data_IF_740796218574
#
_entry.id   IF_740796218574
#
_cell.length_a   1.000
_cell.length_b   1.000
_cell.length_c   1.000
_cell.angle_alpha   90.00
_cell.angle_beta   90.00
_cell.angle_gamma   90.00
#
_symmetry.space_group_name_H-M   'P 1'
#
loop_
_entity.id
_entity.type
_entity.pdbx_description
1 polymer ?
#
# COMPACT_ATOMS: atom_id res chain seq x y z
N UNK A 1 -5.28 -0.36 -24.26
CA UNK A 1 -4.46 0.73 -23.86
C UNK A 1 -3.64 0.27 -22.64
N UNK A 2 -2.22 -0.56 -22.86
CA UNK A 2 -1.59 -0.87 -21.36
C UNK A 2 -1.13 0.61 -20.87
N UNK A 3 -1.94 1.12 -19.48
CA UNK A 3 -1.31 2.03 -18.83
C UNK A 3 0.01 1.39 -18.15
N UNK A 4 1.43 2.24 -18.33
CA UNK A 4 2.43 2.24 -18.08
C UNK A 4 2.80 1.43 -16.56
N UNK A 5 2.67 0.01 -15.91
CA UNK A 5 3.13 -0.66 -14.93
C UNK A 5 4.41 0.28 -14.37
N UNK A 6 5.00 0.78 -15.23
CA UNK A 6 6.19 2.09 -14.36
C UNK A 6 5.67 3.04 -13.63
N UNK A 7 4.32 2.97 -13.62
CA UNK A 7 4.18 4.34 -12.79
C UNK A 7 3.18 3.66 -11.08
N UNK A 8 3.57 2.30 -11.39
CA UNK A 8 3.14 1.65 -9.72
C UNK A 8 4.33 1.57 -8.71
N UNK A 9 5.76 2.11 -9.06
CA UNK A 9 6.83 2.57 -8.03
C UNK A 9 6.65 3.64 -7.32
N UNK A 10 6.81 3.15 -5.61
CA UNK A 10 6.54 4.72 -4.68
C UNK A 10 5.14 4.24 -4.58
N UNK A 11 4.03 3.85 -5.08
CA UNK A 11 2.83 3.65 -4.76
C UNK A 11 2.67 2.91 -3.69
N UNK A 12 1.42 2.95 -2.66
CA UNK A 12 0.91 2.04 -1.82
C UNK A 12 0.29 0.51 -2.14
N UNK A 13 0.45 -0.37 -1.36
CA UNK A 13 -0.68 -1.56 -1.42
C UNK A 13 -1.25 -1.98 -0.07
N UNK A 14 -2.39 -2.07 -0.21
CA UNK A 14 -3.10 -2.26 1.42
C UNK A 14 -3.59 -3.98 1.48
N UNK A 15 -3.54 -4.48 2.71
CA UNK A 15 -4.34 -5.84 3.20
C UNK A 15 -4.83 -5.06 4.17
N UNK A 16 -6.62 -5.43 3.93
CA UNK A 16 -7.50 -5.34 4.60
C UNK A 16 -8.49 -6.57 5.40
N UNK A 17 -8.93 -6.40 6.35
CA UNK A 17 -9.98 -7.59 6.77
C UNK A 17 -11.09 -7.27 7.15
N UNK A 18 -11.71 -8.08 6.97
CA UNK A 18 -13.26 -8.14 6.94
C UNK A 18 -14.01 -7.21 6.30
N UNK A 19 -15.03 -7.07 6.40
CA UNK A 19 -16.20 -5.89 5.67
C UNK A 19 -15.79 -4.70 6.25
N UNK A 20 -15.50 -4.61 7.20
CA UNK A 20 -15.08 -2.75 7.71
C UNK A 20 -14.16 -2.27 7.06
N UNK A 21 -13.24 -2.85 6.58
CA UNK A 21 -11.96 -2.36 5.64
C UNK A 21 -11.02 -2.28 6.27
N UNK A 22 -10.46 -2.62 7.56
CA UNK A 22 -9.54 -2.28 8.24
C UNK A 22 -7.91 -3.02 7.75
N UNK A 23 -7.53 -2.20 7.66
CA UNK A 23 -5.98 -1.93 7.56
C UNK A 23 -5.12 -2.50 8.20
N UNK A 24 -4.57 -3.78 7.94
CA UNK A 24 -3.62 -4.19 8.55
C UNK A 24 -2.27 -4.29 8.00
N UNK A 25 -2.05 -4.56 7.22
CA UNK A 25 -0.46 -4.26 6.37
C UNK A 25 -0.55 -3.01 5.25
N UNK A 26 0.68 -2.31 5.19
CA UNK A 26 0.98 -0.94 3.92
C UNK A 26 1.96 -1.43 3.40
N UNK A 27 2.08 -2.25 2.58
CA UNK A 27 3.22 -2.62 1.00
C UNK A 27 4.00 -1.12 0.77
N UNK A 28 4.45 -0.65 -0.05
CA UNK A 28 5.27 -0.19 -0.73
C UNK A 28 6.07 -0.70 -1.96
N UNK A 29 5.79 -0.57 -2.92
CA UNK A 29 6.11 -0.94 -4.49
C UNK A 29 7.58 -0.26 -4.76
N UNK A 30 8.25 -0.73 -4.60
CA UNK A 30 9.99 -0.50 -4.44
C UNK A 30 11.11 -0.82 -6.03
N UNK A 31 9.96 -1.90 -6.88
CA UNK A 31 10.53 -1.79 -7.87
C UNK A 31 9.40 -2.62 -8.63
N UNK A 32 9.38 -2.30 -10.29
CA UNK A 32 8.34 -3.15 -11.13
C UNK A 32 9.01 -3.22 -12.54
N UNK A 33 9.06 -4.72 -13.11
CA UNK A 33 9.77 -5.25 -13.86
C UNK A 33 8.65 -5.48 -14.87
N UNK A 34 8.71 -5.77 -16.04
CA UNK A 34 7.88 -6.28 -16.97
C UNK A 34 7.07 -7.37 -16.62
N UNK A 35 7.63 -8.69 -15.76
CA UNK A 35 7.01 -9.97 -15.27
C UNK A 35 6.44 -9.38 -13.57
N UNK A 36 7.32 -8.71 -12.74
CA UNK A 36 7.26 -8.74 -11.46
C UNK A 36 7.06 -7.74 -11.06
N UNK A 37 6.37 -7.67 -9.60
CA UNK A 37 6.38 -6.05 -8.83
C UNK A 37 6.71 -6.58 -7.60
N UNK A 38 7.85 -5.26 -6.82
CA UNK A 38 8.47 -6.51 -5.72
C UNK A 38 8.05 -4.99 -4.89
N UNK A 39 7.35 -5.73 -3.27
CA UNK A 39 6.18 -4.74 -2.48
C UNK A 39 7.05 -5.10 -1.46
N UNK A 40 7.74 -3.88 -0.42
CA UNK A 40 8.06 -3.89 0.79
C UNK A 40 7.06 -3.88 2.10
N UNK A 41 6.93 -5.13 2.26
CA UNK A 41 5.72 -5.06 3.32
C UNK A 41 6.43 -4.33 4.99
N UNK A 42 7.39 -3.88 4.96
CA UNK A 42 8.32 -3.28 5.81
C UNK A 42 8.82 -5.05 6.90
N UNK A 43 8.36 -5.75 7.28
CA UNK A 43 8.61 -7.33 8.06
C UNK A 43 9.95 -7.78 6.87
N UNK A 44 9.07 -7.75 5.35
CA UNK A 44 9.77 -8.20 4.15
C UNK A 44 9.25 -8.00 2.61
N UNK A 45 10.20 -7.63 1.92
CA UNK A 45 9.85 -7.86 0.48
C UNK A 45 9.40 -9.05 0.12
N UNK A 46 8.01 -9.12 -0.97
CA UNK A 46 7.20 -9.98 -1.28
C UNK A 46 7.61 -9.54 -3.01
N UNK A 47 7.83 -10.61 -3.91
CA UNK A 47 7.82 -10.40 -5.42
C UNK A 47 6.57 -11.22 -5.60
N UNK A 48 5.66 -10.46 -7.24
CA UNK A 48 4.73 -11.09 -7.58
C UNK A 48 4.72 -10.83 -8.58
N UNK A 49 3.61 -11.47 -9.42
CA UNK A 49 4.04 -11.80 -10.69
C UNK A 49 3.11 -10.84 -11.24
N UNK A 50 3.60 -9.84 -12.41
CA UNK A 50 2.23 -8.64 -13.00
C UNK A 50 1.03 -8.69 -13.21
N UNK A 51 0.75 -9.61 -13.42
CA UNK A 51 -0.54 -10.77 -14.16
C UNK A 51 -1.17 -10.90 -13.18
N UNK A 52 -0.67 -11.40 -12.32
CA UNK A 52 -1.34 -11.98 -10.78
C UNK A 52 -1.71 -10.92 -9.48
N UNK A 53 -1.40 -9.93 -9.69
CA UNK A 53 -0.71 -8.41 -9.04
C UNK A 53 -2.72 -8.07 -8.30
N UNK A 54 -2.95 -8.83 -7.08
CA UNK A 54 -4.23 -9.00 -6.74
C UNK A 54 -4.63 -7.09 -6.24
N UNK A 55 -3.21 -6.53 -5.80
CA UNK A 55 -3.96 -5.02 -5.51
C UNK A 55 -3.74 -3.81 -6.37
N UNK A 56 -4.87 -2.91 -5.92
CA UNK A 56 -4.52 -1.55 -6.53
C UNK A 56 -3.38 -0.61 -6.18
N UNK A 57 -2.89 -0.03 -7.09
CA UNK A 57 -1.40 0.61 -5.84
C UNK A 57 -1.49 2.40 -5.97
N UNK A 58 -1.85 2.44 -4.62
CA UNK A 58 -2.63 3.66 -4.59
C UNK A 58 -1.34 4.80 -4.06
N UNK A 59 -1.97 6.11 -4.81
CA UNK A 59 -0.40 7.62 -4.38
C UNK A 59 -0.62 7.50 -2.91
N UNK A 60 -0.16 8.14 -2.25
CA UNK A 60 -0.06 8.86 -1.06
C UNK A 60 -1.37 9.86 -0.72
N UNK A 61 -1.63 10.65 -1.87
CA UNK A 61 -2.56 11.42 -1.55
C UNK A 61 -3.94 10.43 -1.65
N UNK A 62 -4.35 9.18 -1.99
CA UNK A 62 -5.38 8.33 -2.28
C UNK A 62 -5.61 7.30 -1.65
N UNK A 63 -4.16 7.08 -0.48
CA UNK A 63 -4.28 6.48 0.90
C UNK A 63 -4.72 7.37 2.06
N UNK A 64 -4.42 8.68 1.49
CA UNK A 64 -5.05 9.43 2.80
C UNK A 64 -6.24 10.04 2.93
N UNK A 65 -6.85 9.96 1.55
CA UNK A 65 -8.15 9.97 0.81
C UNK A 65 -9.12 9.05 1.42
N UNK A 66 -8.30 7.77 1.06
CA UNK A 66 -9.55 6.13 1.18
C UNK A 66 -9.31 5.75 2.35
N UNK A 67 -8.43 6.14 3.22
CA UNK A 67 -7.99 5.22 4.84
C UNK A 67 -7.80 6.72 5.75
N UNK A 68 -8.91 6.54 6.59
CA UNK A 68 -9.40 7.36 7.87
C UNK A 68 -8.39 6.67 8.90
N UNK A 69 -7.66 7.70 9.57
CA UNK A 69 -7.11 6.31 11.06
C UNK A 69 -7.31 5.42 11.70
N UNK A 70 -8.80 6.03 12.09
CA UNK A 70 -9.63 4.50 12.71
C UNK A 70 -9.74 3.51 11.77
N UNK A 71 -9.58 3.34 11.00
CA UNK A 71 -9.12 1.99 9.54
C UNK A 71 -8.18 1.41 9.83
N UNK A 72 -6.94 2.06 10.70
CA UNK A 72 -5.76 0.98 10.34
C UNK A 72 -5.77 0.31 12.00
N UNK A 73 -5.11 -0.83 11.88
CA UNK A 73 -4.23 -1.64 13.46
C UNK A 73 -3.39 -1.01 13.77
N UNK A 74 -3.28 -0.82 15.02
CA UNK A 74 -1.60 -0.05 15.48
C UNK A 74 -0.64 -0.78 15.06
N UNK A 75 -0.47 -1.53 14.45
CA UNK A 75 0.60 -2.39 13.47
C UNK A 75 0.65 -1.23 12.42
N UNK A 76 -0.42 -1.05 11.81
CA UNK A 76 -0.39 -0.24 10.19
C UNK A 76 -0.24 0.84 10.29
N UNK A 77 -1.02 1.76 11.62
CA UNK A 77 -0.33 3.04 11.68
C UNK A 77 0.85 3.01 12.25
N UNK A 78 1.63 2.39 12.93
CA UNK A 78 3.56 2.63 12.89
C UNK A 78 3.96 2.42 11.88
N UNK A 79 3.65 1.40 11.08
CA UNK A 79 3.67 1.35 9.30
C UNK A 79 3.73 2.30 8.55
N UNK A 80 2.16 3.08 9.06
CA UNK A 80 2.10 4.41 7.87
C UNK A 80 2.88 5.51 8.38
N UNK A 81 3.47 5.78 9.89
CA UNK A 81 4.06 6.50 10.04
C UNK A 81 5.56 6.35 9.65
N UNK A 82 6.27 5.14 9.66
CA UNK A 82 7.66 4.98 8.97
C UNK A 82 7.90 5.42 7.55
N UNK A 83 6.23 5.61 6.63
CA UNK A 83 6.06 5.39 4.90
C UNK A 83 5.59 6.81 5.20
N UNK A 84 5.67 8.20 5.97
CA UNK A 84 5.71 9.22 5.76
C UNK A 84 3.66 9.41 5.33
N UNK A 85 3.10 8.60 5.74
CA UNK A 85 1.28 8.68 5.16
C UNK A 85 1.11 9.73 6.24
N UNK A 86 0.35 10.56 6.42
CA UNK A 86 -0.73 11.60 7.50
C UNK A 86 -1.74 10.96 7.58
N UNK A 87 -1.40 10.18 8.92
CA UNK A 87 -3.10 9.34 9.35
C UNK A 87 -3.33 10.08 10.65
N UNK A 88 -3.82 11.41 10.16
CA UNK A 88 -4.06 12.75 10.87
C UNK A 88 -4.47 11.97 12.37
N UNK A 89 -3.89 12.27 13.49
CA UNK A 89 -4.91 12.94 15.05
C UNK A 89 -4.81 14.20 14.60
N UNK A 90 -6.57 14.31 14.51
CA UNK A 90 -6.61 15.83 15.18
C UNK A 90 -6.42 15.81 16.40
N UNK A 91 -5.95 16.98 16.95
CA UNK A 91 -5.81 17.35 18.22
C UNK A 91 -7.03 18.42 18.43
#
# INVERSE_FOLDING_TARGET
>A
MNQSNQSAVDKFCVKTVGASQVVTEIGKVTKVTNRTIHVDWGVKTWIYQNKDFPWIPLTKEDMEKKYKRNKFSDEAIIRAEILGLATQRYT
#
